data_IF_488802499288
#
_entry.id   IF_488802499288
#
_cell.length_a   1.000
_cell.length_b   1.000
_cell.length_c   1.000
_cell.angle_alpha   90.00
_cell.angle_beta   90.00
_cell.angle_gamma   90.00
#
_symmetry.space_group_name_H-M   'P 1'
#
loop_
_entity.id
_entity.type
_entity.pdbx_description
1 polymer ?
#
# COMPACT_ATOMS: atom_id res chain seq x y z
N UNK A 1 13.61 8.95 -3.21
CA UNK A 1 14.61 8.44 -2.15
C UNK A 1 14.40 6.76 -1.27
N UNK A 2 15.46 6.37 -1.66
CA UNK A 2 15.00 5.13 -0.91
C UNK A 2 15.13 4.88 0.25
N UNK A 3 14.42 3.68 0.94
CA UNK A 3 14.11 3.41 2.35
C UNK A 3 15.30 3.63 3.41
N UNK A 4 16.08 2.99 3.17
CA UNK A 4 17.61 3.45 3.69
C UNK A 4 18.28 4.90 3.59
N UNK A 5 17.81 5.43 2.91
CA UNK A 5 17.90 6.67 2.41
C UNK A 5 17.82 7.64 3.60
N UNK A 6 16.03 7.49 3.68
CA UNK A 6 15.02 8.26 4.67
C UNK A 6 15.13 7.60 6.40
N UNK A 7 15.90 6.90 6.19
CA UNK A 7 15.82 6.31 7.60
C UNK A 7 17.35 6.62 8.18
N UNK A 8 18.37 6.98 7.12
CA UNK A 8 19.98 7.19 7.50
C UNK A 8 19.48 8.90 7.76
N UNK A 9 18.32 9.74 7.04
CA UNK A 9 18.20 10.51 7.31
C UNK A 9 17.72 11.13 8.51
N UNK A 10 16.66 10.46 8.87
CA UNK A 10 15.84 10.36 9.90
C UNK A 10 16.78 9.82 11.40
N UNK A 11 17.72 9.36 11.60
CA UNK A 11 18.40 9.06 12.38
C UNK A 11 19.20 10.38 12.40
N UNK A 12 19.86 10.78 10.99
CA UNK A 12 20.90 12.12 11.40
C UNK A 12 19.75 13.15 12.03
N UNK A 13 18.69 13.47 11.75
CA UNK A 13 17.78 13.80 12.65
C UNK A 13 17.63 14.27 14.28
N UNK A 14 17.27 13.07 14.83
CA UNK A 14 17.37 13.06 15.97
C UNK A 14 18.72 12.71 16.57
N UNK A 15 19.94 12.49 15.71
CA UNK A 15 21.23 12.45 16.31
C UNK A 15 21.34 14.17 16.55
N UNK A 16 21.01 14.85 15.53
CA UNK A 16 21.95 16.37 15.39
C UNK A 16 20.82 17.29 16.02
N UNK A 17 19.89 16.82 16.50
CA UNK A 17 18.82 18.43 17.16
C UNK A 17 17.77 18.12 16.50
N UNK A 18 16.96 18.03 15.54
CA UNK A 18 15.78 18.20 15.17
C UNK A 18 16.16 19.15 13.96
N UNK A 19 17.32 19.53 13.89
CA UNK A 19 17.17 20.62 12.42
C UNK A 19 17.36 19.83 11.11
N UNK A 20 16.27 20.14 10.13
CA UNK A 20 16.59 19.74 8.93
C UNK A 20 17.87 19.69 7.54
N UNK A 21 17.90 20.83 8.21
CA UNK A 21 19.39 21.36 7.41
C UNK A 21 20.08 20.42 8.31
N UNK A 22 20.50 20.65 9.65
CA UNK A 22 21.55 19.98 10.00
C UNK A 22 21.44 18.26 9.59
N UNK A 23 20.48 17.34 9.66
CA UNK A 23 20.49 16.33 8.95
C UNK A 23 20.58 16.29 7.35
N UNK A 24 20.58 16.95 6.51
CA UNK A 24 20.83 17.27 5.23
C UNK A 24 22.40 17.37 5.26
N UNK A 25 22.96 18.38 5.87
CA UNK A 25 24.44 18.28 5.84
C UNK A 25 24.94 17.66 6.45
N UNK A 26 24.82 16.44 7.82
CA UNK A 26 25.25 15.60 7.75
C UNK A 26 25.12 14.35 7.14
N UNK A 27 24.29 14.13 6.45
CA UNK A 27 23.75 13.12 5.23
C UNK A 27 25.03 13.30 4.29
N UNK A 28 25.31 14.50 4.03
CA UNK A 28 26.17 14.78 2.84
C UNK A 28 27.62 14.43 3.44
N UNK A 29 28.13 14.93 4.50
CA UNK A 29 29.08 14.73 5.11
C UNK A 29 29.60 13.04 5.79
N UNK A 30 28.46 12.19 5.85
CA UNK A 30 28.37 11.15 6.15
C UNK A 30 28.81 10.31 4.80
N UNK A 31 28.36 10.77 3.62
CA UNK A 31 28.26 9.61 2.46
C UNK A 31 29.37 10.54 1.40
N UNK A 32 30.20 11.61 1.85
CA UNK A 32 30.77 12.14 0.93
C UNK A 32 30.15 12.67 -0.04
N UNK A 33 29.73 13.39 -0.24
CA UNK A 33 28.82 14.34 -1.23
C UNK A 33 28.80 15.53 -1.61
N UNK A 34 29.42 16.12 -2.69
CA UNK A 34 29.68 17.61 -3.00
C UNK A 34 28.42 18.08 -3.36
N UNK A 35 27.48 17.94 -4.11
CA UNK A 35 26.41 18.34 -4.14
C UNK A 35 24.98 18.38 -3.32
N UNK A 36 24.40 18.77 -2.94
CA UNK A 36 23.05 18.79 -1.82
C UNK A 36 22.37 17.53 -2.79
N UNK A 37 21.94 16.18 -2.26
CA UNK A 37 21.04 15.05 -2.73
C UNK A 37 20.07 15.44 -2.80
N UNK A 38 19.08 16.06 -2.44
CA UNK A 38 18.02 16.88 -1.71
C UNK A 38 18.04 18.22 -1.43
N UNK A 39 16.40 18.43 -1.82
CA UNK A 39 16.40 19.43 -1.50
C UNK A 39 16.00 19.96 0.02
N UNK A 40 16.13 21.23 1.00
CA UNK A 40 15.49 21.20 2.20
C UNK A 40 14.11 20.69 2.45
N UNK A 41 13.29 21.40 1.24
CA UNK A 41 11.69 20.76 1.33
C UNK A 41 11.83 19.20 1.29
N UNK A 42 12.27 18.72 0.37
CA UNK A 42 12.46 16.96 0.80
C UNK A 42 12.38 16.76 1.97
N UNK A 43 13.38 16.76 2.61
CA UNK A 43 13.45 17.27 3.86
C UNK A 43 12.52 17.25 5.24
N UNK A 44 12.47 18.32 4.67
CA UNK A 44 11.31 19.04 6.09
C UNK A 44 9.69 18.50 5.35
N UNK A 45 9.59 17.85 4.11
CA UNK A 45 7.98 17.30 3.62
C UNK A 45 8.14 15.64 4.66
N UNK A 46 9.68 14.96 4.45
CA UNK A 46 9.78 13.56 4.81
C UNK A 46 10.01 13.58 6.60
N UNK A 47 10.34 14.87 7.27
CA UNK A 47 10.19 14.59 8.66
C UNK A 47 8.68 14.99 9.13
N UNK A 48 7.47 15.95 8.44
CA UNK A 48 6.64 15.81 8.61
C UNK A 48 5.78 15.14 8.30
N UNK A 49 5.72 14.34 7.14
CA UNK A 49 5.22 13.00 7.05
C UNK A 49 5.61 11.62 8.08
N UNK A 50 6.77 11.67 8.89
CA UNK A 50 7.45 10.99 9.75
C UNK A 50 7.04 10.65 10.82
N UNK A 51 7.04 12.86 11.66
CA UNK A 51 5.80 12.85 12.49
C UNK A 51 4.26 12.16 12.48
N UNK A 52 3.84 12.33 11.24
CA UNK A 52 2.35 12.50 11.27
C UNK A 52 2.05 10.91 11.43
N UNK A 53 2.75 9.90 10.93
CA UNK A 53 2.33 8.18 10.29
C UNK A 53 2.93 7.85 11.48
N UNK A 54 4.47 8.45 12.11
CA UNK A 54 5.60 7.20 12.94
C UNK A 54 6.07 6.31 11.81
N UNK A 55 6.39 6.32 10.39
CA UNK A 55 6.60 5.38 9.29
C UNK A 55 7.55 6.27 8.33
N UNK A 56 8.84 5.50 8.09
CA UNK A 56 9.32 6.30 7.22
C UNK A 56 8.81 5.67 5.89
N UNK A 57 8.30 4.24 5.95
CA UNK A 57 8.00 3.36 4.68
C UNK A 57 6.82 4.13 3.73
N UNK A 58 6.39 4.21 2.36
CA UNK A 58 5.95 4.65 1.46
C UNK A 58 4.29 4.17 2.14
N UNK A 59 3.23 5.63 1.79
CA UNK A 59 2.07 5.11 1.65
C UNK A 59 1.90 4.27 1.22
N UNK A 60 0.81 3.11 1.52
CA UNK A 60 -0.29 2.36 0.60
C UNK A 60 -0.71 3.39 -0.29
N UNK A 61 -0.64 3.06 -1.82
CA UNK A 61 -0.49 3.74 -2.97
C UNK A 61 -2.28 4.36 -2.60
N UNK A 62 -2.56 5.71 -3.22
CA UNK A 62 -3.65 6.30 -3.11
C UNK A 62 -4.18 6.00 -4.37
N UNK A 63 -4.33 4.82 -4.94
CA UNK A 63 -4.90 4.05 -6.19
C UNK A 63 -6.67 4.03 -5.72
N UNK A 64 -7.42 3.73 -6.95
CA UNK A 64 -8.77 3.48 -6.45
C UNK A 64 -9.10 2.38 -5.87
N UNK A 65 -9.40 2.57 -4.71
CA UNK A 65 -9.89 0.97 -3.82
C UNK A 65 -11.05 -0.04 -4.56
N UNK A 66 -10.19 -1.11 -4.50
CA UNK A 66 -10.92 -2.26 -5.25
C UNK A 66 -12.31 -2.41 -4.73
N UNK A 67 -13.08 -2.38 -5.98
CA UNK A 67 -14.91 -2.94 -5.11
C UNK A 67 -14.69 -4.49 -4.76
N UNK A 68 -13.49 -4.81 -4.72
CA UNK A 68 -13.82 -6.64 -4.26
C UNK A 68 -14.57 -6.83 -3.19
N UNK A 69 -13.74 -5.56 -2.23
CA UNK A 69 -14.54 -5.64 -0.55
C UNK A 69 -15.85 -6.05 -0.32
N UNK A 70 -16.77 -4.95 -0.95
CA UNK A 70 -18.09 -4.70 -1.14
C UNK A 70 -18.76 -6.29 -1.95
N UNK A 71 -17.95 -6.82 -2.74
CA UNK A 71 -18.48 -7.65 -3.60
C UNK A 71 -18.13 -9.20 -3.23
N UNK A 72 -17.14 -9.12 -1.99
CA UNK A 72 -16.75 -10.77 -1.59
C UNK A 72 -17.99 -11.17 -0.93
N UNK A 73 -18.64 -10.55 0.09
CA UNK A 73 -19.79 -11.56 0.18
C UNK A 73 -20.89 -12.35 -0.39
N UNK A 74 -21.24 -11.08 -1.40
CA UNK A 74 -22.76 -10.71 -2.80
C UNK A 74 -21.90 -12.61 -3.43
N UNK A 75 -20.39 -12.47 -3.79
CA UNK A 75 -20.11 -14.01 -4.76
C UNK A 75 -20.01 -15.08 -3.71
N UNK A 76 -19.83 -14.62 -2.54
CA UNK A 76 -19.47 -16.40 -1.57
C UNK A 76 -21.16 -16.35 -1.14
N UNK A 77 -22.06 -15.30 -0.78
CA UNK A 77 -23.14 -16.24 -0.76
C UNK A 77 -24.17 -16.76 -1.81
N UNK A 78 -23.33 -15.86 -2.95
CA UNK A 78 -24.23 -16.45 -4.12
C UNK A 78 -23.56 -18.37 -4.92
N UNK A 79 -22.08 -18.35 -4.58
CA UNK A 79 -21.34 -19.54 -4.40
C UNK A 79 -21.92 -20.70 -3.75
N UNK A 80 -22.03 -20.12 -2.59
CA UNK A 80 -22.67 -21.11 -1.23
C UNK A 80 -24.51 -21.67 -1.91
N UNK A 81 -25.09 -20.98 -2.41
CA UNK A 81 -26.49 -20.75 -2.53
C UNK A 81 -26.41 -21.94 -4.19
N UNK A 82 -25.74 -21.94 -4.93
CA UNK A 82 -25.08 -22.52 -5.90
C UNK A 82 -24.67 -24.35 -5.58
N UNK A 83 -23.65 -24.24 -4.94
CA UNK A 83 -23.05 -25.53 -4.01
C UNK A 83 -24.28 -25.85 -3.65
N UNK A 84 -25.08 -25.54 -2.75
CA UNK A 84 -26.03 -26.45 -1.89
C UNK A 84 -27.24 -26.66 -3.05
N UNK A 85 -27.71 -26.07 -3.91
CA UNK A 85 -28.13 -26.95 -5.26
C UNK A 85 -27.69 -28.13 -6.23
N UNK A 86 -26.46 -28.08 -6.40
CA UNK A 86 -25.75 -29.00 -7.17
C UNK A 86 -25.41 -30.46 -6.28
N UNK A 87 -26.16 -31.44 -7.06
CA UNK A 87 -25.66 -32.98 -6.41
C UNK A 87 -23.56 -32.92 -6.01
N UNK A 88 -23.36 -32.11 -6.58
CA UNK A 88 -21.49 -32.50 -6.64
C UNK A 88 -20.91 -31.07 -6.12
N UNK A 89 -21.80 -30.47 -5.77
CA UNK A 89 -20.90 -29.21 -4.61
C UNK A 89 -20.08 -28.46 -5.27
N UNK A 90 -20.41 -28.13 -6.99
CA UNK A 90 -19.77 -27.24 -7.52
C UNK A 90 -20.64 -26.05 -7.87
N UNK A 91 -19.69 -24.91 -8.32
CA UNK A 91 -20.18 -24.25 -8.89
C UNK A 91 -19.47 -23.47 -9.63
N UNK A 92 -20.13 -22.82 -11.08
CA UNK A 92 -19.09 -22.56 -12.24
C UNK A 92 -19.51 -20.76 -11.73
N UNK A 93 -18.24 -20.34 -12.73
CA UNK A 93 -18.02 -18.56 -12.50
C UNK A 93 -18.93 -18.23 -13.45
N UNK A 94 -19.52 -18.76 -14.62
CA UNK A 94 -20.48 -18.25 -15.14
C UNK A 94 -21.29 -18.23 -14.47
N UNK A 95 -22.10 -19.34 -13.75
CA UNK A 95 -23.46 -18.96 -12.90
C UNK A 95 -23.26 -17.85 -11.96
N UNK A 96 -22.31 -17.86 -11.10
CA UNK A 96 -21.85 -16.88 -10.19
C UNK A 96 -22.48 -15.27 -10.85
N UNK A 97 -21.40 -15.00 -11.95
CA UNK A 97 -21.60 -13.64 -12.43
C UNK A 97 -23.01 -13.47 -13.54
N UNK A 98 -23.78 -14.74 -13.76
CA UNK A 98 -25.26 -14.18 -14.09
C UNK A 98 -26.10 -13.98 -12.75
N UNK A 99 -25.78 -14.76 -11.61
CA UNK A 99 -26.96 -14.96 -10.48
C UNK A 99 -26.01 -13.16 -9.68
N UNK A 100 -25.35 -12.98 -9.39
CA UNK A 100 -24.77 -11.63 -8.98
C UNK A 100 -24.56 -10.14 -9.96
N UNK A 101 -24.82 -10.50 -11.27
CA UNK A 101 -24.62 -9.36 -12.16
C UNK A 101 -23.26 -8.73 -12.20
N UNK A 102 -22.28 -9.25 -11.20
CA UNK A 102 -20.91 -8.96 -11.10
C UNK A 102 -20.12 -9.36 -12.72
N UNK A 103 -19.24 -9.32 -13.13
CA UNK A 103 -18.09 -9.62 -14.33
C UNK A 103 -17.54 -10.78 -13.92
N UNK A 104 -17.56 -11.51 -14.67
CA UNK A 104 -16.86 -13.05 -14.85
C UNK A 104 -15.19 -12.90 -14.16
N UNK A 105 -14.67 -11.76 -14.59
CA UNK A 105 -13.44 -11.57 -14.28
C UNK A 105 -13.05 -10.86 -13.17
N UNK A 106 -14.18 -10.55 -12.54
CA UNK A 106 -14.34 -10.22 -11.10
C UNK A 106 -14.60 -11.32 -10.22
N UNK A 107 -15.64 -11.86 -10.39
CA UNK A 107 -15.67 -12.90 -9.84
C UNK A 107 -14.87 -13.77 -9.78
N UNK A 108 -14.15 -14.10 -10.90
CA UNK A 108 -12.96 -15.11 -10.69
C UNK A 108 -11.59 -14.74 -10.14
N UNK A 109 -11.49 -13.71 -10.12
CA UNK A 109 -10.84 -12.41 -9.14
C UNK A 109 -10.99 -12.72 -7.91
N UNK A 110 -12.36 -12.98 -7.65
CA UNK A 110 -12.58 -12.63 -5.74
C UNK A 110 -12.19 -14.27 -5.23
N UNK A 111 -13.25 -15.14 -6.05
CA UNK A 111 -12.88 -16.84 -5.61
C UNK A 111 -11.58 -17.36 -5.66
N UNK A 112 -10.18 -16.48 -6.69
CA UNK A 112 -9.12 -17.15 -6.32
C UNK A 112 -8.77 -16.62 -5.58
N UNK A 113 -8.77 -15.40 -4.64
CA UNK A 113 -8.56 -15.05 -3.23
C UNK A 113 -8.29 -15.24 -2.02
N UNK A 114 -9.55 -15.99 -1.85
CA UNK A 114 -9.71 -17.11 -0.74
C UNK A 114 -9.15 -18.08 -1.11
#
# INVERSE_FOLDING_TARGET
MGVSTRIDIMKLYHSLGEGAIAALRGYKTKHGIIKDPFTVSTITGLIAKFESIGSVLDFPGKGRKSRSDERTPIVQNAVEQLQSQSTMASSSITQVSQLTGIPRASVHRIMRRE
#
